data_IF_649573489011
#
_entry.id   IF_649573489011
#
_cell.length_a   1.000
_cell.length_b   1.000
_cell.length_c   1.000
_cell.angle_alpha   90.00
_cell.angle_beta   90.00
_cell.angle_gamma   90.00
#
_symmetry.space_group_name_H-M   'P 1'
#
loop_
_entity.id
_entity.type
_entity.pdbx_description
1 polymer ?
#
# COMPACT_ATOMS: atom_id res chain seq x y z
N UNK A 1 -15.82 -30.17 -26.13
CA UNK A 1 -15.08 -29.50 -25.07
C UNK A 1 -15.18 -28.18 -24.70
N UNK A 2 -15.94 -27.95 -23.08
CA UNK A 2 -16.16 -26.78 -23.10
C UNK A 2 -15.11 -26.24 -22.01
N UNK A 3 -14.38 -25.47 -21.70
CA UNK A 3 -13.03 -24.89 -20.93
C UNK A 3 -13.89 -24.07 -19.63
N UNK A 4 -13.81 -24.54 -18.77
CA UNK A 4 -14.44 -24.16 -17.30
C UNK A 4 -13.16 -22.82 -17.54
N UNK A 5 -13.69 -21.64 -17.75
CA UNK A 5 -13.36 -20.39 -17.14
C UNK A 5 -12.89 -20.57 -15.39
N UNK A 6 -11.89 -21.02 -14.97
CA UNK A 6 -11.19 -20.94 -13.88
C UNK A 6 -11.20 -19.36 -13.22
N UNK A 7 -12.33 -18.57 -12.59
CA UNK A 7 -12.14 -17.48 -11.59
C UNK A 7 -11.50 -17.57 -10.74
N UNK A 8 -9.96 -17.22 -10.69
CA UNK A 8 -9.15 -17.82 -9.65
C UNK A 8 -9.40 -16.05 -8.60
N UNK A 9 -10.12 -16.79 -7.59
CA UNK A 9 -10.03 -15.53 -6.85
C UNK A 9 -9.23 -14.85 -6.02
N UNK A 10 -9.04 -13.20 -6.59
CA UNK A 10 -7.69 -12.45 -6.48
C UNK A 10 -7.81 -12.34 -4.80
N UNK A 11 -6.20 -12.81 -4.17
CA UNK A 11 -6.01 -12.88 -2.61
C UNK A 11 -6.58 -11.42 -2.13
N UNK A 12 -7.17 -11.71 -1.05
CA UNK A 12 -7.25 -10.25 -0.68
C UNK A 12 -6.38 -9.57 -0.42
N UNK A 13 -6.33 -7.97 -0.73
CA UNK A 13 -5.17 -6.80 -0.77
C UNK A 13 -4.84 -6.38 0.75
N UNK A 14 -4.08 -7.23 1.96
CA UNK A 14 -4.24 -6.82 3.17
C UNK A 14 -3.36 -5.14 3.26
N UNK A 15 -3.91 -4.60 4.64
CA UNK A 15 -3.47 -3.25 4.21
C UNK A 15 -2.41 -3.33 5.27
N UNK A 16 -1.66 -2.87 4.72
CA UNK A 16 0.04 -2.97 5.68
C UNK A 16 0.58 -1.36 5.45
N UNK A 17 1.33 -1.30 6.62
CA UNK A 17 2.21 -0.08 7.12
C UNK A 17 3.34 -0.24 5.49
N UNK A 18 3.96 1.30 5.15
CA UNK A 18 4.92 0.96 4.72
C UNK A 18 6.17 0.59 4.76
N UNK A 19 6.38 0.91 6.46
CA UNK A 19 8.09 0.44 7.37
C UNK A 19 7.64 -1.38 7.47
N UNK A 20 6.11 -1.75 7.37
CA UNK A 20 6.24 -3.47 7.51
C UNK A 20 6.58 -4.82 6.54
N UNK A 21 6.68 -3.80 5.74
CA UNK A 21 6.96 -4.52 3.82
C UNK A 21 8.19 -4.93 4.33
N UNK A 22 8.39 -6.09 3.96
CA UNK A 22 9.74 -7.21 4.15
C UNK A 22 9.49 -7.87 2.74
N UNK A 23 10.82 -8.42 2.82
CA UNK A 23 10.86 -9.39 1.62
C UNK A 23 10.12 -10.62 1.62
N UNK A 24 9.11 -11.25 2.91
CA UNK A 24 8.71 -12.00 3.25
C UNK A 24 6.93 -12.22 2.64
N UNK A 25 6.48 -10.90 2.60
CA UNK A 25 5.43 -10.23 2.39
C UNK A 25 4.74 -10.72 0.68
N UNK A 26 4.01 -11.90 0.83
CA UNK A 26 3.34 -12.34 -0.05
C UNK A 26 2.17 -11.83 -0.47
N UNK A 27 1.89 -11.71 -1.81
CA UNK A 27 0.69 -11.46 -2.61
C UNK A 27 -0.18 -9.82 -2.25
N UNK A 28 -0.83 -9.70 -2.60
CA UNK A 28 -1.51 -7.86 -3.00
C UNK A 28 -1.60 -7.38 -1.68
N UNK A 29 -0.73 -5.57 -1.72
CA UNK A 29 -1.13 -5.34 -0.50
C UNK A 29 -1.51 -3.99 -1.03
N UNK A 30 -2.35 -3.30 0.23
CA UNK A 30 -3.11 -2.04 0.13
C UNK A 30 -2.07 -1.09 1.10
N UNK A 31 -1.30 -0.34 0.40
CA UNK A 31 -0.75 0.99 1.40
C UNK A 31 -1.96 2.30 1.20
N UNK A 32 -1.57 3.02 2.45
CA UNK A 32 -2.25 4.38 2.61
C UNK A 32 -0.92 5.11 2.19
N UNK A 33 -0.86 6.06 1.85
CA UNK A 33 0.19 7.03 1.38
C UNK A 33 0.20 8.27 1.28
N UNK A 34 1.10 9.61 1.24
CA UNK A 34 1.32 10.60 0.56
C UNK A 34 2.16 11.02 -0.67
N UNK A 35 1.79 10.98 -1.87
CA UNK A 35 2.82 11.24 -2.59
C UNK A 35 4.00 12.18 -2.71
N UNK A 36 5.11 11.89 -2.63
CA UNK A 36 6.22 12.73 -1.86
C UNK A 36 7.25 13.24 -3.56
N UNK A 37 7.26 12.32 -4.35
CA UNK A 37 8.06 12.60 -5.68
C UNK A 37 6.61 11.71 -6.97
N UNK A 38 6.57 12.16 -7.68
CA UNK A 38 6.00 11.83 -8.90
C UNK A 38 6.54 11.94 -10.24
N UNK A 39 6.68 10.86 -10.85
CA UNK A 39 7.30 10.67 -12.72
C UNK A 39 6.16 9.97 -13.42
N UNK A 40 5.98 10.13 -14.73
CA UNK A 40 5.70 8.97 -15.64
C UNK A 40 5.97 8.05 -15.45
N UNK A 41 4.78 7.13 -14.79
CA UNK A 41 5.00 5.53 -14.21
C UNK A 41 5.47 5.69 -13.18
N UNK A 42 5.76 6.30 -12.39
CA UNK A 42 6.55 5.89 -11.28
C UNK A 42 6.03 7.01 -10.14
N UNK A 43 6.41 6.35 -8.66
CA UNK A 43 5.96 7.81 -7.58
C UNK A 43 6.57 7.34 -6.24
N UNK A 44 7.04 8.36 -5.88
CA UNK A 44 7.66 8.22 -4.09
C UNK A 44 6.41 8.37 -3.21
N UNK A 45 5.99 7.31 -2.15
CA UNK A 45 5.08 7.16 -1.44
C UNK A 45 5.20 6.91 0.10
N UNK A 46 4.75 8.07 0.88
CA UNK A 46 5.26 8.33 2.48
C UNK A 46 3.78 7.73 3.13
N UNK A 47 4.89 6.83 4.02
CA UNK A 47 3.45 6.46 4.76
C UNK A 47 2.22 6.96 5.65
N UNK A 48 0.93 7.19 5.46
CA UNK A 48 0.23 7.71 6.01
C UNK A 48 0.08 8.01 7.62
N UNK A 49 0.61 6.48 8.15
CA UNK A 49 -0.02 5.97 9.37
C UNK A 49 1.05 6.45 10.53
N UNK A 50 2.56 7.15 9.84
CA UNK A 50 2.97 7.86 10.67
C UNK A 50 3.41 9.25 11.24
N UNK A 51 3.38 9.18 12.66
CA UNK A 51 2.79 10.35 13.08
C UNK A 51 3.93 11.28 12.85
N UNK A 52 5.45 10.78 12.70
CA UNK A 52 6.60 11.49 12.72
C UNK A 52 7.05 11.33 11.06
N UNK A 53 6.62 12.51 10.09
CA UNK A 53 7.18 12.43 8.95
C UNK A 53 8.32 12.33 8.88
N UNK A 54 9.47 12.46 9.76
CA UNK A 54 10.51 12.21 9.88
C UNK A 54 11.42 10.74 9.67
N UNK A 55 10.18 9.97 10.11
CA UNK A 55 10.56 8.27 10.48
C UNK A 55 9.54 7.46 9.19
N UNK A 56 8.31 8.19 8.82
CA UNK A 56 7.74 7.77 8.11
C UNK A 56 8.67 6.88 6.83
N UNK A 57 8.00 4.97 6.51
CA UNK A 57 8.48 4.74 5.73
C UNK A 57 8.18 5.15 4.27
N UNK A 58 8.87 5.10 3.33
CA UNK A 58 8.66 5.52 2.01
C UNK A 58 8.97 4.18 0.86
N UNK A 59 7.85 4.19 0.10
CA UNK A 59 8.11 2.82 -1.04
C UNK A 59 8.17 3.43 -2.56
N UNK A 60 8.74 3.15 -3.82
CA UNK A 60 8.67 3.93 -4.95
C UNK A 60 7.47 2.66 -5.39
N UNK A 61 6.35 3.49 -5.98
CA UNK A 61 5.11 2.54 -6.95
C UNK A 61 5.75 3.00 -8.42
N UNK A 62 5.14 1.54 -9.08
CA UNK A 62 5.18 1.82 -10.67
C UNK A 62 3.59 1.71 -10.57
N UNK A 63 2.85 2.49 -11.68
CA UNK A 63 1.77 3.11 -11.86
C UNK A 63 1.28 3.52 -13.01
N UNK A 64 0.26 3.32 -13.57
CA UNK A 64 -0.16 3.79 -15.29
C UNK A 64 -0.59 5.32 -15.03
N UNK A 65 -0.39 6.06 -15.69
CA UNK A 65 0.03 7.36 -15.40
C UNK A 65 0.97 8.43 -14.73
N UNK A 66 0.27 9.32 -13.71
CA UNK A 66 0.98 9.93 -13.31
C UNK A 66 0.31 10.69 -11.76
N UNK A 67 0.91 10.67 -10.36
CA UNK A 67 0.22 10.76 -8.90
C UNK A 67 0.37 12.21 -9.12
N UNK A 68 -0.57 12.93 -7.83
CA UNK A 68 -0.22 14.28 -8.03
C UNK A 68 0.65 14.33 -6.37
N UNK A 69 1.26 15.51 -6.83
CA UNK A 69 2.35 15.40 -5.43
C UNK A 69 1.64 15.84 -4.10
N UNK A 70 1.92 15.53 -3.33
CA UNK A 70 1.06 15.84 -1.94
C UNK A 70 -0.55 15.39 -1.63
N UNK A 71 -1.03 14.93 -2.40
CA UNK A 71 -2.11 14.13 -2.30
C UNK A 71 -2.10 12.90 -1.48
N UNK A 72 -2.67 12.38 -1.36
CA UNK A 72 -3.17 10.97 -0.55
C UNK A 72 -3.98 10.36 -1.49
N UNK A 73 -3.00 8.66 -1.39
CA UNK A 73 -3.70 7.71 -2.16
C UNK A 73 -4.15 6.39 -1.26
N UNK A 74 -4.91 5.84 -1.80
CA UNK A 74 -4.86 3.74 -1.12
C UNK A 74 -4.63 3.38 -2.58
N UNK A 75 -3.32 2.99 -2.31
CA UNK A 75 -2.82 2.04 -3.71
C UNK A 75 -2.97 0.66 -3.28
N UNK A 76 -3.26 0.19 -4.10
CA UNK A 76 -3.40 -1.71 -4.57
C UNK A 76 -2.17 -1.86 -5.34
N UNK A 77 -1.45 -3.50 -4.96
CA UNK A 77 -0.73 -3.22 -6.17
C UNK A 77 0.12 -4.54 -5.05
N UNK A 78 0.99 -5.14 -6.42
CA UNK A 78 1.95 -6.60 -6.00
C UNK A 78 3.22 -5.81 -5.49
N UNK A 79 4.24 -6.37 -4.41
CA UNK A 79 5.02 -6.16 -4.17
C UNK A 79 6.40 -7.04 -4.89
N UNK A 80 7.12 -6.18 -5.68
CA UNK A 80 8.08 -6.61 -6.31
C UNK A 80 9.62 -6.44 -6.16
N UNK A 81 10.60 -7.01 -6.35
CA UNK A 81 11.81 -6.68 -5.51
C UNK A 81 13.14 -6.13 -6.84
N UNK A 82 13.47 -4.58 -6.63
CA UNK A 82 14.37 -3.68 -7.77
C UNK A 82 15.59 -4.16 -7.37
N UNK A 83 16.16 -4.97 -7.98
CA UNK A 83 18.03 -5.58 -7.75
C UNK A 83 18.76 -3.84 -7.91
N UNK A 84 19.27 -2.76 -7.20
CA UNK A 84 20.30 -2.08 -7.37
C UNK A 84 21.54 -2.31 -6.77
N UNK A 85 22.48 -2.93 -7.53
CA UNK A 85 23.74 -3.57 -7.73
C UNK A 85 23.70 -5.23 -6.59
N UNK A 86 23.76 -5.09 -5.57
CA UNK A 86 23.57 -5.95 -4.50
C UNK A 86 22.51 -5.63 -3.41
N UNK A 87 21.86 -4.23 -3.33
CA UNK A 87 20.63 -4.26 -2.75
C UNK A 87 19.25 -4.33 -3.24
N UNK A 88 18.63 -5.46 -2.55
CA UNK A 88 17.35 -5.24 -3.24
C UNK A 88 16.26 -4.66 -2.42
N UNK A 89 15.45 -3.72 -3.23
CA UNK A 89 14.49 -2.76 -2.85
C UNK A 89 13.54 -3.09 -2.78
N UNK A 90 12.68 -2.62 -1.75
CA UNK A 90 11.46 -3.43 -2.20
C UNK A 90 10.32 -2.46 -3.18
N UNK A 91 9.90 -2.75 -4.18
CA UNK A 91 9.13 -1.94 -5.35
C UNK A 91 7.67 -2.83 -5.36
N UNK A 92 6.72 -1.32 -5.41
CA UNK A 92 5.25 -1.94 -5.62
C UNK A 92 5.01 -1.58 -6.74
N UNK A 93 4.09 -2.99 -7.60
CA UNK A 93 3.57 -2.81 -9.13
C UNK A 93 2.12 -1.90 -8.32
N UNK A 94 2.00 -1.04 -8.48
CA UNK A 94 0.27 -0.36 -8.19
C UNK A 94 -0.65 -1.02 -9.57
N UNK A 95 -1.57 -1.78 -8.88
CA UNK A 95 -2.91 -2.08 -10.27
C UNK A 95 -4.12 -0.57 -10.24
N UNK A 96 -3.86 -0.50 -8.51
CA UNK A 96 -4.93 0.95 -8.67
C UNK A 96 -4.61 2.05 -7.31
N UNK A 97 -5.09 2.95 -7.95
CA UNK A 97 -5.02 3.86 -6.47
C UNK A 97 -5.88 4.99 -6.96
N UNK A 98 -6.19 5.48 -5.86
CA UNK A 98 -7.84 6.02 -5.80
C UNK A 98 -7.51 7.26 -4.73
N UNK A 99 -7.46 8.33 -5.09
CA UNK A 99 -7.23 9.55 -4.40
C UNK A 99 -8.20 9.73 -3.09
N UNK A 100 -7.79 9.91 -2.22
CA UNK A 100 -8.31 10.00 -0.62
C UNK A 100 -8.08 11.51 0.04
N UNK A 101 -7.88 12.20 -0.74
CA UNK A 101 -7.33 13.48 0.04
C UNK A 101 -8.91 14.06 0.95
N UNK A 102 -9.87 13.84 0.24
CA UNK A 102 -10.59 13.94 1.37
C UNK A 102 -11.14 13.24 2.48
N UNK A 103 -10.26 11.97 2.66
CA UNK A 103 -10.62 10.85 3.72
C UNK A 103 -10.03 11.18 5.24
N UNK A 104 -11.19 11.69 6.33
CA UNK A 104 -10.65 11.88 7.55
C UNK A 104 -9.72 10.94 8.17
N UNK A 105 -8.57 10.93 8.32
CA UNK A 105 -7.58 10.26 8.58
C UNK A 105 -7.29 10.00 10.09
N UNK A 106 -8.11 11.03 11.14
CA UNK A 106 -8.44 10.68 12.33
C UNK A 106 -8.80 9.90 12.74
N UNK A 107 -10.65 9.79 12.31
CA UNK A 107 -11.40 9.07 12.25
C UNK A 107 -11.14 7.06 11.27
N UNK A 108 -10.23 7.58 10.64
CA UNK A 108 -9.95 6.09 9.83
C UNK A 108 -8.91 5.39 10.91
N UNK A 109 -8.33 6.12 11.10
CA UNK A 109 -7.11 5.35 12.34
C UNK A 109 -8.09 4.97 13.31
N UNK A 110 -9.13 5.83 13.94
CA UNK A 110 -10.02 5.79 15.45
C UNK A 110 -10.45 3.97 15.44
N UNK A 111 -11.16 3.94 14.09
CA UNK A 111 -11.80 2.81 13.48
C UNK A 111 -10.88 1.93 13.40
N UNK A 112 -9.66 1.49 13.02
CA UNK A 112 -8.83 0.46 12.79
C UNK A 112 -8.36 0.22 13.91
N UNK A 113 -8.22 0.91 14.96
CA UNK A 113 -7.68 0.88 16.52
C UNK A 113 -9.52 0.51 17.26
N UNK A 114 -10.35 0.45 16.72
CA UNK A 114 -11.18 0.05 17.37
C UNK A 114 -11.61 -1.69 16.89
N UNK A 115 -11.61 -1.77 15.45
CA UNK A 115 -11.14 -3.18 15.17
C UNK A 115 -10.56 -4.14 15.82
N UNK A 116 -8.91 -3.65 15.92
CA UNK A 116 -8.12 -4.27 16.41
C UNK A 116 -8.32 -5.06 17.83
N UNK A 117 -9.01 -3.67 18.59
CA UNK A 117 -9.93 -4.41 20.06
C UNK A 117 -11.14 -5.35 19.52
N UNK A 118 -11.28 -5.00 19.06
CA UNK A 118 -12.66 -6.34 19.04
C UNK A 118 -11.92 -7.90 18.47
N UNK A 119 -10.81 -7.34 17.35
CA UNK A 119 -10.42 -8.87 17.63
C UNK A 119 -9.64 -9.51 18.44
N UNK A 120 -9.03 -9.07 18.86
CA UNK A 120 -8.32 -9.35 20.46
C UNK A 120 -9.36 -9.90 21.30
N UNK A 121 -10.24 -9.46 21.43
CA UNK A 121 -11.30 -9.40 22.75
C UNK A 121 -12.18 -10.89 21.97
N UNK A 122 -12.40 -11.02 20.92
CA UNK A 122 -12.82 -12.32 20.37
C UNK A 122 -11.59 -13.42 20.34
N UNK A 123 -10.48 -13.48 20.17
CA UNK A 123 -9.51 -13.93 20.02
C UNK A 123 -8.82 -14.80 21.56
N UNK A 124 -9.76 -13.97 22.26
CA UNK A 124 -8.93 -14.81 23.67
C UNK A 124 -10.44 -15.54 24.59
#
# INVERSE_FOLDING_TARGET
>A
MTEEKKFTRKKPSRLIKIRDISPSTDGPIRILGTVIDSSPGAALVQDLFDEDRKKAGSIWITIEGTLEVKKKYLIIGELTEKTDGEIKIPWLNATLAHDIDTLDLNLYKEILALEDKVVKTMSG
#
